data_IF_769165150188
#
_entry.id   IF_769165150188
#
_cell.length_a   1.000
_cell.length_b   1.000
_cell.length_c   1.000
_cell.angle_alpha   90.00
_cell.angle_beta   90.00
_cell.angle_gamma   90.00
#
_symmetry.space_group_name_H-M   'P 1'
#
loop_
_entity.id
_entity.type
_entity.pdbx_description
1 polymer ?
#
# COMPACT_ATOMS: atom_id res chain seq x y z
N UNK A 1 -3.15 -23.76 -0.15
CA UNK A 1 -1.54 -23.10 -0.61
C UNK A 1 -1.74 -21.85 -0.06
N UNK A 2 -0.94 -21.44 0.92
CA UNK A 2 -0.68 -20.17 1.73
C UNK A 2 0.30 -19.65 1.15
N UNK A 3 0.07 -18.18 0.90
CA UNK A 3 0.40 -16.91 0.57
C UNK A 3 0.31 -15.65 0.32
N UNK A 4 1.72 -15.09 0.77
CA UNK A 4 1.91 -13.79 1.06
C UNK A 4 1.82 -12.79 -0.36
N UNK A 5 1.19 -11.72 0.29
CA UNK A 5 0.12 -10.32 -0.77
C UNK A 5 1.56 -9.35 0.30
N UNK A 6 2.86 -9.32 -0.61
CA UNK A 6 4.12 -8.25 0.28
C UNK A 6 3.64 -7.18 -0.62
N UNK A 7 3.26 -5.64 -0.01
CA UNK A 7 3.08 -4.39 -0.79
C UNK A 7 4.41 -3.62 -0.06
N UNK A 8 5.41 -3.44 -0.88
CA UNK A 8 6.86 -2.69 -1.05
C UNK A 8 6.21 -1.07 -1.63
N UNK A 9 7.71 -0.50 -1.46
CA UNK A 9 7.57 0.81 -2.25
C UNK A 9 8.65 0.52 -3.58
N UNK A 10 9.22 0.07 -3.68
CA UNK A 10 10.27 -0.61 -4.49
C UNK A 10 10.83 -1.90 -4.31
N UNK A 11 11.43 -2.29 -3.15
CA UNK A 11 11.76 -3.96 -3.56
C UNK A 11 10.94 -4.42 -4.35
N UNK A 12 11.89 -5.51 -5.51
CA UNK A 12 13.11 -5.74 -5.03
C UNK A 12 14.07 -5.08 -5.99
N UNK A 13 13.36 -3.89 -6.84
CA UNK A 13 14.05 -2.95 -7.49
C UNK A 13 14.83 -1.63 -6.71
N UNK A 14 15.89 -1.44 -7.10
CA UNK A 14 16.73 -0.02 -6.74
C UNK A 14 17.10 -0.52 -5.06
N UNK A 15 17.91 0.56 -4.51
CA UNK A 15 18.22 0.60 -3.46
C UNK A 15 17.32 0.53 -2.01
N UNK A 16 16.03 0.87 -2.26
CA UNK A 16 15.15 1.20 -0.98
C UNK A 16 14.73 0.19 -0.32
N UNK A 17 14.35 -0.05 0.77
CA UNK A 17 13.91 -1.17 1.84
C UNK A 17 14.82 -2.31 1.67
N UNK A 18 15.96 -1.86 2.49
CA UNK A 18 16.98 -2.75 2.35
C UNK A 18 17.17 -3.76 3.18
N UNK A 19 15.91 -3.69 4.82
CA UNK A 19 15.79 -4.95 4.95
C UNK A 19 15.30 -5.84 4.80
N UNK A 20 14.49 -5.70 3.38
CA UNK A 20 13.76 -6.82 3.06
C UNK A 20 14.43 -7.95 2.71
N UNK A 21 15.52 -7.46 2.03
CA UNK A 21 17.02 -8.11 1.17
C UNK A 21 17.19 -9.08 2.27
N UNK A 22 16.99 -9.04 3.40
CA UNK A 22 17.50 -10.11 4.60
C UNK A 22 16.30 -10.98 4.79
N UNK A 23 15.09 -10.01 5.31
CA UNK A 23 13.79 -10.77 5.94
C UNK A 23 13.01 -11.39 4.43
N UNK A 24 13.25 -10.74 3.60
CA UNK A 24 12.70 -12.17 2.04
C UNK A 24 13.17 -13.88 2.13
N UNK A 25 14.41 -13.94 2.92
CA UNK A 25 15.36 -15.02 3.09
C UNK A 25 14.30 -15.86 4.40
N UNK A 26 13.64 -15.50 5.04
CA UNK A 26 12.87 -16.21 6.06
C UNK A 26 11.07 -16.42 5.54
N UNK A 27 10.61 -16.09 3.60
CA UNK A 27 9.36 -16.34 3.22
C UNK A 27 9.23 -17.94 2.62
N UNK A 28 9.97 -18.69 3.25
CA UNK A 28 10.27 -19.76 2.76
C UNK A 28 9.08 -20.68 3.57
N UNK A 29 8.57 -20.57 4.19
CA UNK A 29 7.60 -20.83 4.65
C UNK A 29 5.71 -20.85 3.89
N UNK A 30 6.12 -19.57 2.98
CA UNK A 30 4.69 -19.42 2.07
C UNK A 30 5.27 -20.65 0.53
N UNK A 31 3.47 -20.81 -0.01
CA UNK A 31 4.00 -21.56 -1.02
C UNK A 31 4.10 -20.46 -1.86
N UNK A 32 3.62 -19.42 -1.93
CA UNK A 32 3.72 -18.46 -2.75
C UNK A 32 3.91 -17.37 -2.08
N UNK A 33 4.50 -16.55 -2.82
CA UNK A 33 4.82 -14.78 -2.11
C UNK A 33 4.56 -13.76 -3.51
N UNK A 34 3.83 -12.60 -3.49
CA UNK A 34 3.92 -11.90 -4.32
C UNK A 34 4.20 -10.69 -3.82
N UNK A 35 5.22 -10.33 -4.29
CA UNK A 35 5.36 -8.89 -3.87
C UNK A 35 5.09 -7.67 -5.04
N UNK A 36 4.25 -6.66 -4.66
CA UNK A 36 3.64 -5.60 -5.08
C UNK A 36 4.44 -4.82 -4.81
N UNK A 37 5.32 -4.13 -6.07
CA UNK A 37 6.13 -2.89 -6.09
C UNK A 37 5.91 -1.35 -6.40
N UNK A 38 5.11 -0.98 -5.58
CA UNK A 38 4.21 0.17 -5.86
C UNK A 38 4.43 1.27 -6.39
N UNK A 39 6.26 1.98 -6.28
CA UNK A 39 6.36 3.05 -6.47
C UNK A 39 7.93 2.78 -7.54
N UNK A 40 7.50 1.82 -9.05
CA UNK A 40 8.78 2.06 -9.51
C UNK A 40 9.40 2.90 -10.04
N UNK A 41 10.32 3.79 -10.81
CA UNK A 41 10.60 4.18 -11.08
C UNK A 41 11.80 3.72 -12.62
N UNK A 42 11.97 4.29 -13.50
CA UNK A 42 12.71 4.19 -14.66
C UNK A 42 14.43 3.62 -13.79
N UNK A 43 14.53 4.53 -13.38
CA UNK A 43 16.05 4.49 -12.86
C UNK A 43 15.60 3.15 -12.05
N UNK A 44 15.53 2.74 -10.63
CA UNK A 44 15.17 1.59 -10.45
C UNK A 44 14.99 0.04 -10.59
N UNK A 45 14.71 0.38 -12.18
CA UNK A 45 14.61 -0.85 -12.95
C UNK A 45 16.05 -1.18 -13.42
N UNK A 46 17.14 -0.40 -13.35
CA UNK A 46 18.47 -0.72 -13.49
C UNK A 46 19.51 -2.01 -12.51
N UNK A 47 18.89 -1.94 -11.05
CA UNK A 47 19.37 -2.66 -10.52
C UNK A 47 18.28 -3.62 -9.57
N UNK A 48 17.90 -5.07 -9.83
CA UNK A 48 17.04 -5.60 -9.52
C UNK A 48 17.91 -6.65 -8.53
N UNK A 49 17.43 -6.77 -6.80
CA UNK A 49 18.03 -7.70 -6.15
C UNK A 49 17.41 -9.23 -6.55
N UNK A 50 18.06 -10.37 -5.93
CA UNK A 50 17.45 -11.18 -6.19
C UNK A 50 16.60 -11.73 -4.36
N UNK A 51 15.72 -12.49 -5.66
CA UNK A 51 14.40 -13.51 -4.40
C UNK A 51 14.25 -14.61 -4.38
N UNK A 52 13.87 -15.54 -3.67
CA UNK A 52 13.51 -16.85 -3.43
C UNK A 52 12.84 -17.26 -4.79
N UNK A 53 12.47 -18.45 -5.22
CA UNK A 53 12.17 -19.35 -6.18
C UNK A 53 10.76 -19.12 -6.31
N UNK A 54 9.87 -18.99 -4.48
CA UNK A 54 8.53 -18.90 -4.66
C UNK A 54 8.18 -17.67 -4.54
N UNK A 55 9.01 -16.64 -5.22
CA UNK A 55 8.78 -15.00 -5.20
C UNK A 55 8.09 -14.85 -6.56
N UNK A 56 7.47 -14.31 -6.80
CA UNK A 56 6.77 -13.54 -7.81
C UNK A 56 6.65 -11.98 -7.55
N UNK A 57 7.50 -11.48 -8.19
CA UNK A 57 7.63 -9.53 -8.48
C UNK A 57 6.78 -8.86 -9.41
N UNK A 58 5.54 -8.19 -9.37
CA UNK A 58 4.64 -7.34 -9.56
C UNK A 58 4.99 -5.66 -9.68
N UNK A 59 6.13 -5.41 -10.76
CA UNK A 59 6.38 -4.11 -10.39
C UNK A 59 5.35 -3.10 -11.11
N UNK A 60 4.96 -1.91 -10.25
CA UNK A 60 3.45 -0.83 -10.17
C UNK A 60 4.68 0.32 -11.17
N UNK A 61 4.75 0.75 -12.16
CA UNK A 61 5.39 2.13 -12.23
C UNK A 61 4.72 3.22 -11.56
N UNK A 62 5.18 4.01 -10.82
CA UNK A 62 4.48 5.56 -10.41
C UNK A 62 3.40 6.45 -11.49
N UNK A 63 2.46 6.32 -10.83
CA UNK A 63 2.16 7.47 -12.22
C UNK A 63 2.28 9.05 -12.40
N UNK A 64 1.51 9.52 -13.22
CA UNK A 64 1.61 10.92 -13.55
C UNK A 64 0.68 11.28 -12.57
N UNK A 65 1.02 12.86 -12.08
CA UNK A 65 -0.13 13.65 -11.45
C UNK A 65 -1.52 13.59 -12.11
N UNK A 66 -1.62 13.51 -13.75
CA UNK A 66 -2.70 13.54 -14.21
C UNK A 66 -3.30 12.19 -14.05
N UNK A 67 -3.14 11.42 -13.87
CA UNK A 67 -3.26 10.01 -13.55
C UNK A 67 -4.01 9.71 -12.00
N UNK A 68 -3.23 10.64 -11.16
CA UNK A 68 -3.84 10.55 -9.62
C UNK A 68 -5.21 11.71 -10.01
N UNK A 69 -4.95 12.86 -10.45
CA UNK A 69 -6.17 13.53 -10.57
C UNK A 69 -7.33 12.75 -11.50
N UNK A 70 -7.40 12.22 -12.43
CA UNK A 70 -8.15 11.17 -12.58
C UNK A 70 -8.69 10.14 -12.14
N UNK A 71 -8.07 9.70 -11.37
CA UNK A 71 -8.36 8.49 -10.08
C UNK A 71 -9.21 9.43 -9.39
N UNK A 72 -8.94 10.89 -8.37
CA UNK A 72 -9.71 11.47 -7.52
C UNK A 72 -11.12 11.50 -7.85
N UNK A 73 -11.88 11.18 -9.57
CA UNK A 73 -13.17 11.10 -9.25
C UNK A 73 -13.75 9.39 -8.87
N UNK A 74 -12.83 8.66 -9.31
CA UNK A 74 -13.21 7.03 -8.82
C UNK A 74 -13.04 7.40 -7.35
N UNK A 75 -12.13 8.06 -6.49
CA UNK A 75 -12.54 7.97 -4.73
C UNK A 75 -13.70 8.80 -4.25
N UNK A 76 -14.51 9.48 -5.08
CA UNK A 76 -16.04 10.04 -4.83
C UNK A 76 -17.19 8.96 -4.34
N UNK A 77 -16.65 7.60 -5.01
CA UNK A 77 -17.57 6.45 -4.35
C UNK A 77 -16.80 5.60 -3.22
N UNK A 78 -16.10 6.25 -2.52
CA UNK A 78 -15.16 5.75 -1.43
C UNK A 78 -15.72 6.35 -0.21
N UNK A 79 -16.77 5.67 0.84
CA UNK A 79 -17.21 6.34 1.90
C UNK A 79 -16.16 6.77 2.93
N UNK A 80 -14.62 6.19 3.02
CA UNK A 80 -13.99 6.60 3.51
C UNK A 80 -13.37 7.76 3.33
N UNK A 81 -13.49 7.98 2.52
CA UNK A 81 -12.91 9.83 1.97
C UNK A 81 -13.84 10.53 3.07
N UNK A 82 -15.03 10.36 3.02
CA UNK A 82 -15.93 10.79 3.50
C UNK A 82 -15.85 11.04 5.26
N UNK A 83 -15.53 10.09 5.67
CA UNK A 83 -15.15 9.61 6.91
C UNK A 83 -14.15 10.91 7.20
N UNK A 84 -13.14 10.59 6.45
CA UNK A 84 -12.06 11.27 6.58
C UNK A 84 -11.97 12.86 6.36
N UNK A 85 -13.44 13.31 5.93
CA UNK A 85 -13.13 14.73 5.80
C UNK A 85 -13.65 15.28 6.72
N UNK A 86 -14.43 14.21 6.92
CA UNK A 86 -15.45 14.83 8.12
C UNK A 86 -14.43 15.07 9.62
N UNK A 87 -13.29 14.06 9.66
CA UNK A 87 -12.38 14.05 10.59
C UNK A 87 -11.66 15.41 10.46
N UNK A 88 -10.87 15.76 9.80
CA UNK A 88 -10.06 16.79 9.21
C UNK A 88 -10.87 18.23 9.87
N UNK A 89 -12.35 18.44 9.68
CA UNK A 89 -13.32 19.07 9.41
C UNK A 89 -13.09 19.24 11.05
N UNK A 90 -13.67 18.19 11.97
CA UNK A 90 -14.04 17.90 13.19
C UNK A 90 -12.35 18.27 14.62
N UNK A 91 -11.22 18.04 13.73
CA UNK A 91 -10.23 18.54 14.19
C UNK A 91 -10.06 19.68 13.94
N UNK A 92 -10.09 20.45 13.45
CA UNK A 92 -9.91 22.22 13.05
C UNK A 92 -8.35 21.78 12.24
N UNK A 93 -7.90 20.62 11.25
CA UNK A 93 -7.04 20.42 10.60
C UNK A 93 -7.01 20.64 9.21
N UNK A 94 -8.71 21.32 8.80
CA UNK A 94 -8.81 21.55 7.33
C UNK A 94 -7.89 22.84 6.57
N UNK A 95 -6.87 22.35 5.67
CA UNK A 95 -5.92 22.71 5.15
C UNK A 95 -6.07 22.37 3.25
N UNK A 96 -5.99 23.56 2.73
CA UNK A 96 -6.27 23.24 1.26
C UNK A 96 -4.55 21.87 1.13
N UNK A 97 -3.47 21.95 1.59
CA UNK A 97 -2.37 20.44 1.91
C UNK A 97 -3.02 19.58 2.54
N UNK A 98 -4.11 19.68 3.29
CA UNK A 98 -4.12 18.08 4.12
C UNK A 98 -5.57 18.09 3.09
N UNK A 99 -6.10 18.61 2.64
CA UNK A 99 -7.11 18.13 1.45
C UNK A 99 -6.66 17.69 0.11
N UNK A 100 -5.90 18.30 -0.24
CA UNK A 100 -4.73 17.38 -1.49
C UNK A 100 -4.60 15.93 -1.14
N UNK A 101 -3.29 16.28 -0.13
CA UNK A 101 -3.07 14.86 0.43
C UNK A 101 -3.79 13.70 0.92
N UNK A 102 -4.86 13.98 1.12
CA UNK A 102 -5.95 13.32 1.45
C UNK A 102 -6.54 12.99 0.01
N UNK A 103 -6.66 13.30 -0.79
CA UNK A 103 -7.57 12.98 -2.19
C UNK A 103 -5.88 12.01 -3.01
N UNK A 104 -4.54 12.90 -3.10
CA UNK A 104 -4.01 12.14 -3.02
C UNK A 104 -3.59 10.49 -2.72
N UNK A 105 -3.90 10.39 -1.14
CA UNK A 105 -3.87 9.19 -0.51
C UNK A 105 -4.94 8.55 -1.39
N UNK A 106 -6.23 8.50 -1.03
CA UNK A 106 -7.12 7.91 -2.11
C UNK A 106 -6.93 7.35 -3.06
N UNK A 107 -6.93 8.37 -4.30
CA UNK A 107 -6.62 8.40 -6.01
C UNK A 107 -5.24 7.49 -6.18
N UNK A 108 -4.07 7.26 -5.52
CA UNK A 108 -2.95 6.38 -5.03
C UNK A 108 -3.62 5.20 -4.86
N UNK A 109 -4.32 4.64 -4.10
CA UNK A 109 -4.44 3.60 -3.55
C UNK A 109 -5.24 3.10 -4.26
N UNK A 110 -6.57 3.87 -4.84
CA UNK A 110 -7.53 3.14 -5.39
C UNK A 110 -7.06 2.83 -7.17
N UNK A 111 -6.01 3.58 -7.71
CA UNK A 111 -5.24 3.13 -9.05
C UNK A 111 -4.17 1.54 -8.88
N UNK A 112 -3.64 2.29 -7.43
CA UNK A 112 -2.88 0.64 -7.21
C UNK A 112 -3.46 -0.20 -7.29
N UNK A 113 -4.61 -0.13 -6.31
CA UNK A 113 -5.26 -1.87 -6.32
C UNK A 113 -5.98 -2.29 -7.75
N UNK A 114 -6.49 -0.98 -8.43
CA UNK A 114 -7.07 -1.61 -9.62
C UNK A 114 -6.09 -1.99 -10.95
N UNK A 115 -4.91 -1.88 -10.94
CA UNK A 115 -3.55 -2.69 -11.22
C UNK A 115 -3.44 -3.48 -10.46
N UNK A 116 -3.08 -3.76 -9.67
CA UNK A 116 -2.13 -5.08 -8.81
C UNK A 116 -3.97 -5.99 -9.02
N UNK A 117 -4.98 -5.92 -8.87
CA UNK A 117 -6.18 -6.93 -9.41
C UNK A 117 -6.03 -7.35 -10.74
N UNK A 118 -5.94 -6.27 -12.10
CA UNK A 118 -5.98 -6.56 -12.98
C UNK A 118 -4.44 -7.51 -13.92
N UNK A 119 -3.75 -7.25 -12.92
CA UNK A 119 -2.43 -8.68 -12.98
C UNK A 119 -2.30 -9.59 -12.45
N UNK A 120 -3.08 -9.72 -11.58
CA UNK A 120 -3.98 -10.60 -10.39
C UNK A 120 -4.72 -11.43 -10.66
N UNK A 121 -5.23 -10.96 -11.76
CA UNK A 121 -6.69 -11.87 -12.52
C UNK A 121 -6.29 -13.54 -12.44
N UNK A 122 -7.14 -14.20 -11.88
CA UNK A 122 -7.08 -15.90 -11.83
C UNK A 122 -5.69 -16.38 -10.63
N UNK A 123 -5.55 -15.53 -9.94
CA UNK A 123 -3.82 -15.51 -9.64
C UNK A 123 -3.93 -15.46 -8.15
N UNK A 124 -5.58 -15.41 -7.48
CA UNK A 124 -5.55 -14.97 -6.41
C UNK A 124 -6.01 -16.07 -5.42
N UNK A 125 -5.55 -16.14 -4.01
CA UNK A 125 -5.35 -17.21 -3.48
C UNK A 125 -6.40 -17.23 -2.18
N UNK A 126 -7.10 -17.66 -1.57
CA UNK A 126 -7.97 -17.69 -0.32
C UNK A 126 -6.99 -17.27 1.08
N UNK A 127 -6.28 -18.87 1.16
CA UNK A 127 -5.47 -19.00 2.73
C UNK A 127 -4.33 -17.86 2.14
N UNK A 128 -4.27 -16.27 2.61
CA UNK A 128 -3.51 -15.16 2.38
C UNK A 128 -3.49 -14.59 3.46
N UNK A 129 -2.13 -13.66 3.48
CA UNK A 129 -1.58 -12.75 4.25
C UNK A 129 -1.20 -11.70 3.48
N UNK A 130 -2.32 -10.30 4.01
CA UNK A 130 -1.25 -9.35 3.28
C UNK A 130 -0.24 -8.67 4.17
N UNK A 131 0.79 -8.30 3.89
CA UNK A 131 1.93 -7.56 4.45
C UNK A 131 2.15 -6.24 3.91
N UNK A 132 2.33 -5.41 4.52
CA UNK A 132 2.75 -4.22 3.76
C UNK A 132 3.56 -3.55 4.72
N UNK A 133 4.97 -3.28 4.31
CA UNK A 133 6.42 -2.68 4.62
C UNK A 133 6.21 -1.70 5.48
N UNK A 134 5.23 -0.87 4.30
CA UNK A 134 4.85 0.65 5.06
C UNK A 134 3.58 0.77 6.14
N UNK A 135 3.75 1.64 6.61
CA UNK A 135 2.21 1.97 7.53
C UNK A 135 1.95 3.41 6.70
N UNK A 136 2.02 3.62 5.60
CA UNK A 136 1.53 5.05 4.96
C UNK A 136 0.28 4.67 3.94
N UNK A 137 -0.14 4.42 3.43
CA UNK A 137 -1.19 4.32 2.24
C UNK A 137 -1.32 2.70 1.87
N UNK A 138 -0.41 2.03 1.85
CA UNK A 138 -0.34 0.35 1.15
C UNK A 138 -0.94 -0.53 2.09
N UNK A 139 -1.28 -0.24 3.44
CA UNK A 139 -2.51 -1.10 4.30
C UNK A 139 -3.72 -0.92 3.50
N UNK A 140 -3.86 0.53 3.42
CA UNK A 140 -5.27 0.88 2.43
C UNK A 140 -5.44 0.37 1.56
N UNK A 141 -4.36 -0.05 -0.01
CA UNK A 141 -4.62 -0.67 -0.96
C UNK A 141 -4.65 -2.21 -0.76
N UNK A 142 -4.09 -2.97 0.60
CA UNK A 142 -4.71 -4.17 0.72
C UNK A 142 -5.83 -4.09 1.25
N UNK A 143 -6.19 -3.56 1.99
CA UNK A 143 -8.25 -3.28 3.02
C UNK A 143 -8.68 -3.28 1.28
N UNK A 144 -8.71 -2.72 0.40
CA UNK A 144 -9.18 -2.71 -1.43
C UNK A 144 -9.26 -4.21 -1.76
N UNK A 145 -7.95 -4.53 -1.82
CA UNK A 145 -7.55 -5.72 -2.28
C UNK A 145 -8.58 -7.15 -1.62
N UNK A 146 -8.32 -6.88 -0.48
CA UNK A 146 -9.53 -8.21 0.26
C UNK A 146 -10.65 -7.47 0.33
N UNK A 147 -11.23 -6.47 0.18
CA UNK A 147 -12.44 -6.53 -0.01
C UNK A 147 -12.70 -6.74 -1.69
N UNK A 148 -12.57 -6.89 -2.63
CA UNK A 148 -12.27 -6.83 -4.23
C UNK A 148 -12.14 -8.11 -4.47
N UNK A 149 -11.70 -9.02 -3.74
CA UNK A 149 -11.25 -10.68 -3.90
C UNK A 149 -12.13 -11.29 -3.01
N UNK A 150 -12.47 -10.44 -1.62
CA UNK A 150 -13.43 -11.28 -0.57
C UNK A 150 -12.85 -12.07 -0.39
N UNK A 151 -11.65 -11.88 0.48
CA UNK A 151 -11.01 -12.50 1.16
C UNK A 151 -10.80 -12.18 2.78
N UNK A 152 -10.65 -13.31 2.87
CA UNK A 152 -10.63 -13.32 5.02
C UNK A 152 -9.10 -13.40 4.98
N UNK A 153 -8.45 -12.86 4.45
CA UNK A 153 -6.96 -12.40 4.94
C UNK A 153 -6.67 -12.00 6.08
N UNK A 154 -6.05 -11.88 6.88
CA UNK A 154 -5.06 -10.72 7.73
C UNK A 154 -4.34 -10.00 7.30
N UNK A 155 -4.37 -8.89 7.55
CA UNK A 155 -3.83 -7.28 7.09
C UNK A 155 -2.32 -7.04 8.18
N UNK A 156 -1.45 -7.58 7.87
CA UNK A 156 -0.21 -7.03 8.93
C UNK A 156 0.47 -5.79 8.03
N UNK A 157 1.24 -4.88 9.17
CA UNK A 157 1.79 -3.59 8.90
C UNK A 157 2.96 -3.34 9.54
N UNK A 158 4.19 -3.03 8.77
CA UNK A 158 5.44 -2.42 9.40
C UNK A 158 5.55 -1.45 9.50
N UNK A 159 5.71 -0.65 10.34
CA UNK A 159 5.70 0.66 10.76
C UNK A 159 7.29 1.40 10.79
N UNK A 160 7.70 2.46 10.47
CA UNK A 160 8.69 3.26 10.25
C UNK A 160 8.31 4.03 11.02
N UNK A 161 9.91 5.01 11.62
CA UNK A 161 9.38 6.36 12.18
C UNK A 161 8.37 7.46 11.18
N UNK A 162 9.21 7.44 9.87
CA UNK A 162 8.19 9.08 9.36
C UNK A 162 6.50 8.10 8.96
N UNK A 163 6.42 6.84 9.15
CA UNK A 163 5.19 6.16 9.25
C UNK A 163 4.36 6.75 10.26
N UNK A 164 5.12 6.86 11.82
CA UNK A 164 4.32 6.69 13.01
C UNK A 164 4.15 8.51 13.67
N UNK A 165 4.72 9.31 12.94
CA UNK A 165 5.07 10.81 13.54
C UNK A 165 4.27 11.31 12.48
N UNK A 166 3.38 12.37 13.00
CA UNK A 166 2.59 13.28 11.89
C UNK A 166 3.49 14.40 11.80
N UNK A 167 4.21 14.96 12.80
CA UNK A 167 5.04 16.11 12.32
C UNK A 167 5.90 15.77 11.57
N UNK A 168 6.43 14.98 11.25
CA UNK A 168 7.58 14.74 10.14
C UNK A 168 7.00 14.99 8.41
N UNK A 169 5.50 15.09 8.53
CA UNK A 169 4.90 15.40 6.88
C UNK A 169 4.28 16.53 7.04
N UNK A 170 4.62 16.98 6.03
CA UNK A 170 3.93 18.56 6.17
C UNK A 170 2.26 19.17 5.92
N UNK A 171 2.49 19.33 7.36
CA UNK A 171 0.71 19.85 7.66
C UNK A 171 0.86 18.65 8.54
N UNK A 172 1.27 18.13 8.90
CA UNK A 172 1.10 17.26 10.50
C UNK A 172 0.11 16.56 10.21
N UNK A 173 -0.25 15.48 8.90
CA UNK A 173 -1.11 14.94 8.88
C UNK A 173 -0.64 13.84 8.24
N UNK A 174 -1.38 12.77 8.32
CA UNK A 174 -0.89 11.22 7.51
C UNK A 174 -2.58 10.94 7.44
N UNK A 175 -3.10 10.82 6.11
CA UNK A 175 -4.53 10.46 5.84
C UNK A 175 -4.76 9.17 6.50
N UNK A 176 -6.22 8.92 6.63
CA UNK A 176 -6.12 7.69 7.20
C UNK A 176 -6.04 7.04 8.66
N UNK A 177 -4.73 7.41 9.34
CA UNK A 177 -3.75 7.07 10.57
C UNK A 177 -5.36 6.07 11.04
N UNK A 178 -6.45 7.31 11.88
CA UNK A 178 -7.00 5.97 12.43
C UNK A 178 -8.54 5.15 11.93
N UNK A 179 -8.89 5.43 10.86
CA UNK A 179 -9.42 4.77 10.13
C UNK A 179 -9.14 3.55 9.61
N UNK A 180 -7.66 3.52 9.32
CA UNK A 180 -6.86 2.26 8.95
C UNK A 180 -6.14 1.31 9.82
N UNK A 181 -6.45 1.78 11.36
CA UNK A 181 -6.01 1.14 12.48
C UNK A 181 -6.57 0.13 13.17
N UNK A 182 -8.40 0.38 13.15
CA UNK A 182 -8.96 -0.64 13.32
C UNK A 182 -9.45 -1.97 12.20
N UNK A 183 -8.34 -1.58 11.15
CA UNK A 183 -8.55 -2.93 9.81
C UNK A 183 -7.36 -3.58 9.75
N UNK A 184 -6.34 -3.24 10.52
CA UNK A 184 -4.85 -3.98 10.56
C UNK A 184 -4.87 -4.75 11.73
N UNK A 185 -4.65 -5.93 11.01
CA UNK A 185 -4.57 -7.24 12.60
C UNK A 185 -3.58 -7.32 13.03
N UNK A 186 -2.25 -6.56 12.77
CA UNK A 186 -1.17 -6.47 13.74
C UNK A 186 -0.21 -5.09 12.95
N UNK A 187 0.61 -4.81 13.91
CA UNK A 187 1.52 -3.75 13.58
C UNK A 187 2.84 -3.83 14.15
N UNK A 188 4.32 -3.65 13.62
CA UNK A 188 5.41 -4.12 14.17
C UNK A 188 6.39 -2.75 13.98
#
# INVERSE_FOLDING_TARGET
MKTLYLLTNSFPYGDWEPYLETEVKYYDDFDEVYIFALQIRKEHLKRKRTVGNNVKVIPIMKASNKTYLLYSFRTLTDINLYKEFARLVKSRRLSVRNFVNMFVYFSRSHYEADLIDKKMKGHVNKESIFYSYRFEYQPYVAMLLKKKWKLNSKIVSRAHRYDLYEEEHKGNYIPMREGILSKIDNIY
#
